data_IF_797484083075
#
_entry.id   IF_797484083075
#
_cell.length_a   1.000
_cell.length_b   1.000
_cell.length_c   1.000
_cell.angle_alpha   90.00
_cell.angle_beta   90.00
_cell.angle_gamma   90.00
#
_symmetry.space_group_name_H-M   'P 1'
#
loop_
_entity.id
_entity.type
_entity.pdbx_description
1 polymer ?
#
# COMPACT_ATOMS: atom_id res chain seq x y z
N UNK A 1 -26.99 -3.13 -19.58
CA UNK A 1 -25.19 -3.31 -19.06
C UNK A 1 -25.76 -2.02 -17.81
N UNK A 2 -25.40 -2.61 -16.25
CA UNK A 2 -25.34 -1.92 -15.30
C UNK A 2 -23.81 -0.97 -15.57
N UNK A 3 -24.12 0.50 -15.33
CA UNK A 3 -23.19 1.25 -14.99
C UNK A 3 -21.61 1.57 -15.04
N UNK A 4 -21.32 1.90 -16.45
CA UNK A 4 -20.29 2.70 -16.71
C UNK A 4 -20.34 3.72 -15.65
N UNK A 5 -19.20 3.32 -14.72
CA UNK A 5 -18.65 3.83 -13.12
C UNK A 5 -18.48 5.46 -14.04
N UNK A 6 -19.27 6.43 -13.92
CA UNK A 6 -18.94 7.95 -14.03
C UNK A 6 -17.04 7.97 -14.13
N UNK A 7 -16.11 8.37 -15.11
CA UNK A 7 -15.37 8.37 -15.42
C UNK A 7 -14.96 10.27 -14.40
N UNK A 8 -15.18 9.64 -12.99
CA UNK A 8 -14.15 10.34 -12.08
C UNK A 8 -12.80 10.77 -12.67
N UNK A 9 -12.19 11.62 -12.89
CA UNK A 9 -10.98 11.70 -13.54
C UNK A 9 -10.31 11.45 -12.37
N UNK A 10 -9.27 10.16 -12.55
CA UNK A 10 -8.81 9.46 -11.55
C UNK A 10 -7.53 10.03 -11.95
N UNK A 11 -6.33 10.81 -10.82
CA UNK A 11 -4.97 11.08 -10.82
C UNK A 11 -4.26 9.67 -11.92
N UNK A 12 -4.05 10.62 -12.65
CA UNK A 12 -2.87 9.23 -13.55
C UNK A 12 -2.03 8.24 -13.01
N UNK A 13 -1.85 7.16 -12.96
CA UNK A 13 -1.01 6.18 -12.08
C UNK A 13 0.58 6.40 -12.29
N UNK A 14 0.94 6.63 -11.34
CA UNK A 14 2.48 7.20 -11.11
C UNK A 14 2.78 6.45 -9.95
N UNK A 15 4.02 4.89 -10.17
CA UNK A 15 4.38 4.04 -9.20
C UNK A 15 5.11 4.82 -7.67
N UNK A 16 6.02 6.09 -8.72
CA UNK A 16 6.64 6.47 -7.36
C UNK A 16 6.11 7.71 -6.69
N UNK A 17 5.08 8.29 -7.15
CA UNK A 17 3.89 9.05 -6.33
C UNK A 17 3.08 8.25 -4.89
N UNK A 18 3.00 6.91 -5.77
CA UNK A 18 2.30 5.87 -4.57
C UNK A 18 3.29 5.22 -3.57
N UNK A 19 4.42 4.71 -3.98
CA UNK A 19 5.67 4.75 -3.28
C UNK A 19 5.63 5.87 -2.41
N UNK A 20 6.25 7.23 -2.39
CA UNK A 20 6.32 8.17 -1.48
C UNK A 20 5.47 8.27 -0.95
N UNK A 21 3.95 8.00 -1.03
CA UNK A 21 3.03 8.45 -0.53
C UNK A 21 3.07 7.21 0.80
N UNK A 22 3.60 5.88 0.50
CA UNK A 22 3.72 5.02 1.47
C UNK A 22 4.90 5.50 2.27
N UNK A 23 5.88 5.14 1.85
CA UNK A 23 7.36 5.81 2.45
C UNK A 23 7.11 6.53 3.49
N UNK A 24 6.25 7.68 3.07
CA UNK A 24 5.77 9.04 3.57
C UNK A 24 4.60 8.87 5.14
N UNK A 25 4.07 7.87 4.65
CA UNK A 25 3.15 6.76 6.01
C UNK A 25 4.05 6.63 6.93
N UNK A 26 4.72 5.92 6.56
CA UNK A 26 5.64 4.76 7.71
C UNK A 26 6.79 6.06 8.43
N UNK A 27 7.29 7.55 8.28
CA UNK A 27 7.89 8.61 8.51
C UNK A 27 6.58 9.23 9.82
N UNK A 28 5.46 9.80 9.07
CA UNK A 28 4.30 10.64 10.03
C UNK A 28 3.88 9.39 10.68
N UNK A 29 3.55 8.38 10.92
CA UNK A 29 3.56 7.61 11.89
C UNK A 29 4.61 7.12 12.98
N UNK A 30 5.78 7.34 12.52
CA UNK A 30 6.70 6.77 13.02
C UNK A 30 6.87 5.43 13.31
N UNK A 31 6.62 4.83 12.32
CA UNK A 31 6.35 3.42 12.11
C UNK A 31 7.49 2.87 11.88
N UNK A 32 7.64 1.19 12.03
CA UNK A 32 8.64 0.53 11.09
C UNK A 32 7.82 -0.58 10.56
N UNK A 33 6.31 -1.04 10.63
CA UNK A 33 5.97 -2.18 10.55
C UNK A 33 4.18 -1.71 10.44
N UNK A 34 3.83 -1.87 9.41
CA UNK A 34 2.29 -1.35 8.93
C UNK A 34 1.50 -2.79 8.70
N UNK A 35 0.13 -3.14 8.74
CA UNK A 35 -0.67 -3.98 8.02
C UNK A 35 -1.26 -3.00 6.55
N UNK A 36 -1.45 -3.82 5.58
CA UNK A 36 -1.24 -2.88 3.92
C UNK A 36 -2.89 -2.63 3.93
N UNK A 37 -3.80 -3.40 5.07
CA UNK A 37 -4.82 -2.70 5.21
C UNK A 37 -4.81 -1.32 6.18
N UNK A 38 -4.45 -1.26 7.35
CA UNK A 38 -3.73 -0.22 8.01
C UNK A 38 -3.81 0.59 7.23
N UNK A 39 -2.62 0.84 6.37
CA UNK A 39 -1.96 1.69 5.43
C UNK A 39 -3.43 2.42 4.28
N UNK A 40 -4.26 1.12 3.98
CA UNK A 40 -5.21 1.88 3.24
C UNK A 40 -6.64 1.92 3.59
N UNK A 41 -7.07 2.04 5.25
CA UNK A 41 -7.88 2.41 5.66
C UNK A 41 -7.97 3.99 5.68
N UNK A 42 -8.82 4.26 5.27
CA UNK A 42 -9.48 5.79 4.73
C UNK A 42 -9.24 6.19 3.46
N UNK A 43 -8.47 5.14 2.28
CA UNK A 43 -8.47 5.35 1.10
C UNK A 43 -9.48 5.25 0.04
N UNK A 44 -9.46 5.82 -0.64
CA UNK A 44 -10.39 5.48 -1.99
C UNK A 44 -10.37 3.47 -2.59
N UNK A 45 -11.28 3.33 -2.82
CA UNK A 45 -10.98 1.56 -3.22
C UNK A 45 -10.18 1.83 -4.69
N UNK A 46 -10.26 2.35 -5.61
CA UNK A 46 -9.64 2.23 -6.73
C UNK A 46 -8.03 2.64 -6.42
N UNK A 47 -7.35 3.85 -5.18
CA UNK A 47 -6.52 3.12 -5.22
C UNK A 47 -5.58 1.84 -4.49
N UNK A 48 -6.52 0.97 -3.72
CA UNK A 48 -5.52 0.42 -3.16
C UNK A 48 -4.65 -0.77 -4.22
N UNK A 49 -5.30 -1.15 -5.43
CA UNK A 49 -4.52 -1.99 -6.06
C UNK A 49 -2.96 -0.88 -6.23
N UNK A 50 -3.47 0.38 -6.78
CA UNK A 50 -2.19 1.20 -7.19
C UNK A 50 -1.10 1.23 -5.87
N UNK A 51 -1.74 1.13 -4.91
CA UNK A 51 -1.07 0.87 -3.06
C UNK A 51 -0.53 -0.17 -3.58
N UNK A 52 -0.96 -1.67 -3.48
CA UNK A 52 -0.45 -2.39 -3.67
C UNK A 52 1.01 -3.01 -4.83
N UNK A 53 1.02 -2.34 -5.83
CA UNK A 53 1.80 -2.25 -6.77
C UNK A 53 3.32 -1.33 -6.11
N UNK A 54 2.79 0.26 -5.60
CA UNK A 54 3.58 0.64 -5.12
C UNK A 54 4.49 -0.48 -4.13
N UNK A 55 3.63 -1.77 -3.22
CA UNK A 55 4.73 -2.37 -2.72
C UNK A 55 5.09 -2.66 -3.05
N UNK A 56 5.02 -3.46 -3.72
CA UNK A 56 5.52 -4.51 -4.76
C UNK A 56 6.97 -3.71 -5.32
N UNK A 57 7.02 -2.89 -6.11
CA UNK A 57 7.98 -1.83 -6.54
C UNK A 57 9.27 -1.77 -5.03
N UNK A 58 8.33 -0.80 -4.16
CA UNK A 58 9.69 -1.05 -2.59
C UNK A 58 9.81 -1.89 -2.17
N UNK A 59 9.27 -3.05 -2.53
CA UNK A 59 9.96 -4.52 -1.79
C UNK A 59 11.46 -4.89 -2.92
N UNK A 60 10.70 -4.98 -4.54
CA UNK A 60 11.59 -5.15 -5.28
C UNK A 60 12.95 -4.02 -5.29
N UNK A 61 12.89 -3.21 -4.48
CA UNK A 61 13.64 -2.16 -3.69
C UNK A 61 14.79 -2.09 -2.91
N UNK A 62 14.44 -3.28 -2.01
CA UNK A 62 14.69 -3.43 -0.90
C UNK A 62 14.41 -2.33 0.12
N UNK A 63 13.49 -1.37 -0.31
CA UNK A 63 13.08 -0.39 0.89
C UNK A 63 12.52 -0.75 1.72
N UNK A 64 11.10 -1.81 1.38
CA UNK A 64 9.95 -2.13 1.98
C UNK A 64 10.14 -4.00 2.75
N UNK A 65 10.41 -4.28 3.43
CA UNK A 65 10.07 -5.97 3.44
C UNK A 65 8.56 -6.05 3.32
N UNK A 66 8.32 -7.51 2.82
CA UNK A 66 6.58 -7.82 2.20
C UNK A 66 6.67 -9.64 3.72
N UNK A 67 5.98 -9.38 4.12
CA UNK A 67 5.70 -10.43 4.94
C UNK A 67 4.14 -11.08 5.51
N UNK A 68 3.32 -12.17 5.13
CA UNK A 68 2.49 -12.71 5.67
C UNK A 68 1.99 -13.37 7.17
N UNK A 69 1.30 -12.92 8.11
CA UNK A 69 1.32 -13.53 9.52
C UNK A 69 -0.30 -13.91 8.99
N UNK A 70 -0.56 -14.99 9.12
CA UNK A 70 -1.72 -15.97 9.39
C UNK A 70 -2.52 -15.87 10.64
N UNK A 71 -3.88 -15.13 10.98
CA UNK A 71 -4.61 -14.53 11.95
C UNK A 71 -5.24 -15.48 12.66
N UNK A 72 -5.60 -15.91 13.65
CA UNK A 72 -5.97 -17.30 14.40
C UNK A 72 -7.77 -17.50 13.87
N UNK A 73 -8.09 -16.37 12.93
CA UNK A 73 -9.13 -16.29 12.43
C UNK A 73 -9.08 -17.50 10.86
N UNK A 74 -7.72 -17.71 10.60
CA UNK A 74 -7.42 -18.10 9.72
C UNK A 74 -7.13 -17.09 8.11
N UNK A 75 -7.64 -16.16 8.55
CA UNK A 75 -7.30 -15.01 7.36
C UNK A 75 -5.54 -14.65 7.63
N UNK A 76 -5.21 -14.60 6.40
CA UNK A 76 -3.43 -14.06 5.87
C UNK A 76 -3.52 -12.31 6.05
N UNK A 77 -2.68 -12.07 6.56
CA UNK A 77 -2.34 -10.31 6.51
C UNK A 77 -1.25 -10.29 5.85
N UNK A 78 -1.35 -9.33 5.23
CA UNK A 78 0.21 -8.83 4.51
C UNK A 78 0.59 -7.07 5.31
N UNK A 79 2.13 -7.76 5.90
CA UNK A 79 2.32 -6.37 6.57
C UNK A 79 3.69 -6.34 5.59
N UNK A 80 3.89 -4.88 6.12
CA UNK A 80 5.07 -4.24 5.49
C UNK A 80 5.74 -4.24 6.49
N UNK A 81 7.22 -3.97 6.51
CA UNK A 81 8.13 -3.34 7.02
C UNK A 81 9.29 -2.79 6.25
N UNK A 82 9.60 -1.84 6.35
CA UNK A 82 10.42 -0.83 6.59
C UNK A 82 12.10 -1.20 6.85
N UNK A 83 12.57 -1.31 5.46
CA UNK A 83 14.30 -1.86 5.64
C UNK A 83 15.20 -0.47 5.20
N UNK A 84 14.67 -0.35 4.43
CA UNK A 84 15.79 1.30 4.57
C UNK A 84 15.19 2.49 4.78
N UNK A 85 15.44 3.72 5.14
CA UNK A 85 15.03 5.20 5.05
C UNK A 85 16.10 5.73 4.59
N UNK A 86 16.21 5.67 3.27
CA UNK A 86 17.26 6.68 2.00
C UNK A 86 17.11 7.98 2.37
#
# INVERSE_FOLDING_TARGET
MPGLLKSTEREPYDVQAYSNRLMKYFTDNNKNIISFSEFCEGKEHWETCRYFFACLHLAASDHVGISTIKKPDGTDVLYLTLISKD
#
